data_IF_708819937030
#
_entry.id   IF_708819937030
#
_cell.length_a   1.000
_cell.length_b   1.000
_cell.length_c   1.000
_cell.angle_alpha   90.00
_cell.angle_beta   90.00
_cell.angle_gamma   90.00
#
_symmetry.space_group_name_H-M   'P 1'
#
loop_
_entity.id
_entity.type
_entity.pdbx_description
1 polymer ?
#
# COMPACT_ATOMS: atom_id res chain seq x y z
N UNK A 1 -28.30 -3.92 -20.75
CA UNK A 1 -27.19 -3.24 -19.64
C UNK A 1 -26.42 -2.14 -20.55
N UNK A 2 -26.17 -1.15 -20.38
CA UNK A 2 -25.23 -0.25 -21.04
C UNK A 2 -24.18 -0.33 -20.82
N UNK A 3 -23.15 -0.72 -21.99
CA UNK A 3 -21.32 -1.17 -21.83
C UNK A 3 -20.71 -0.16 -21.43
N UNK A 4 -20.15 0.29 -20.10
CA UNK A 4 -19.07 1.70 -19.96
C UNK A 4 -17.94 1.36 -20.81
N UNK A 5 -18.07 1.89 -22.07
CA UNK A 5 -16.80 1.86 -22.73
C UNK A 5 -15.76 3.14 -21.83
N UNK A 6 -14.76 2.60 -21.62
CA UNK A 6 -13.58 3.40 -21.23
C UNK A 6 -13.05 4.14 -22.54
N UNK A 7 -13.82 4.90 -23.14
CA UNK A 7 -13.06 6.08 -23.96
C UNK A 7 -11.81 6.65 -23.76
N UNK A 8 -10.83 5.88 -23.95
CA UNK A 8 -9.77 6.38 -23.92
C UNK A 8 -9.36 8.22 -24.40
N UNK A 9 -9.85 9.14 -23.62
CA UNK A 9 -9.90 10.67 -23.43
C UNK A 9 -8.36 10.65 -23.54
N UNK A 10 -7.61 10.78 -24.08
CA UNK A 10 -5.93 11.65 -23.90
C UNK A 10 -6.74 12.70 -23.42
N UNK A 11 -6.41 13.21 -21.94
CA UNK A 11 -6.85 14.09 -21.22
C UNK A 11 -5.83 15.29 -20.74
N UNK A 12 -6.02 16.30 -21.64
CA UNK A 12 -5.08 17.29 -21.17
C UNK A 12 -4.40 17.38 -20.13
N UNK A 13 -3.35 17.75 -19.99
CA UNK A 13 -3.05 18.37 -18.37
C UNK A 13 -3.48 19.48 -17.24
N UNK A 14 -4.43 19.28 -16.65
CA UNK A 14 -4.55 20.62 -16.06
C UNK A 14 -3.61 20.99 -15.59
N UNK A 15 -3.78 22.46 -15.61
CA UNK A 15 -2.79 23.38 -15.49
C UNK A 15 -2.49 23.98 -13.74
N UNK A 16 -2.24 22.99 -12.97
CA UNK A 16 -1.41 23.53 -11.61
C UNK A 16 -0.35 24.18 -11.99
N UNK A 17 -0.43 25.34 -12.35
CA UNK A 17 1.18 26.41 -11.98
C UNK A 17 1.45 26.83 -13.58
N UNK A 18 0.71 28.04 -13.72
CA UNK A 18 1.38 28.98 -14.51
C UNK A 18 2.10 29.97 -13.98
N UNK A 19 3.98 29.36 -14.26
CA UNK A 19 4.58 30.57 -14.03
C UNK A 19 5.66 30.55 -13.05
N UNK A 20 6.54 29.56 -13.13
CA UNK A 20 7.74 29.56 -12.87
C UNK A 20 8.94 29.02 -13.92
N UNK A 21 10.00 30.17 -14.47
CA UNK A 21 10.83 29.85 -15.31
C UNK A 21 11.89 28.53 -14.72
N UNK A 22 11.39 27.45 -15.76
CA UNK A 22 12.34 26.31 -15.66
C UNK A 22 13.83 26.79 -15.37
N UNK A 23 14.32 26.90 -14.40
CA UNK A 23 15.86 27.22 -13.75
C UNK A 23 16.16 26.00 -14.17
N UNK A 24 17.61 25.24 -14.68
CA UNK A 24 18.63 24.47 -15.02
C UNK A 24 18.42 23.56 -14.01
N UNK A 25 18.23 23.79 -12.68
CA UNK A 25 17.73 23.26 -11.60
C UNK A 25 17.07 22.02 -11.37
N UNK A 26 15.92 22.20 -12.65
CA UNK A 26 14.61 21.44 -12.17
C UNK A 26 14.82 20.27 -13.02
N UNK A 27 15.88 19.99 -13.90
CA UNK A 27 15.84 18.62 -14.30
C UNK A 27 16.25 17.64 -13.04
N UNK A 28 16.62 17.79 -11.94
CA UNK A 28 17.25 16.93 -10.98
C UNK A 28 16.52 16.91 -10.28
N UNK A 29 15.15 17.12 -9.95
CA UNK A 29 14.14 16.81 -8.63
C UNK A 29 14.28 15.38 -8.36
N UNK A 30 14.77 15.01 -6.93
CA UNK A 30 14.48 14.11 -6.44
C UNK A 30 13.27 14.06 -4.94
N UNK A 31 12.30 15.54 -5.59
CA UNK A 31 10.61 15.00 -4.69
C UNK A 31 9.96 13.41 -5.58
N UNK A 32 9.35 12.95 -4.33
CA UNK A 32 9.19 11.63 -4.09
C UNK A 32 7.59 11.96 -3.46
N UNK A 33 7.11 11.01 -4.21
CA UNK A 33 5.83 10.31 -3.61
C UNK A 33 5.74 9.08 -3.10
N UNK A 34 5.14 8.67 -1.95
CA UNK A 34 5.06 7.23 -1.52
C UNK A 34 3.80 6.92 -0.93
N UNK A 35 3.29 6.13 -1.46
CA UNK A 35 2.10 5.48 -1.23
C UNK A 35 2.69 4.12 -0.13
N UNK A 36 2.35 4.35 1.38
CA UNK A 36 2.70 3.30 2.57
C UNK A 36 1.69 2.79 2.70
N UNK A 37 1.19 1.43 1.60
CA UNK A 37 0.48 0.78 2.37
C UNK A 37 0.84 -0.63 3.32
N UNK A 38 -0.38 -0.47 3.44
CA UNK A 38 -0.23 -2.38 4.58
C UNK A 38 -0.07 -3.34 3.66
N UNK A 39 -0.08 -3.44 2.18
CA UNK A 39 0.25 -4.44 1.78
C UNK A 39 1.82 -4.83 0.83
N UNK A 40 1.22 -3.63 0.41
CA UNK A 40 2.69 -2.64 -0.68
C UNK A 40 2.91 -1.43 -0.75
N UNK A 41 3.81 -1.24 -0.93
CA UNK A 41 4.25 0.38 -0.97
C UNK A 41 4.92 0.65 -2.32
N UNK A 42 4.25 1.72 -2.83
CA UNK A 42 4.68 2.50 -4.20
C UNK A 42 5.52 3.85 -4.12
N UNK A 43 6.54 3.53 -5.04
CA UNK A 43 7.26 4.84 -5.12
C UNK A 43 7.20 5.83 -5.97
N UNK A 44 6.86 6.95 -6.28
CA UNK A 44 6.74 7.89 -7.32
C UNK A 44 7.93 8.76 -7.21
N UNK A 45 8.53 8.94 -8.58
CA UNK A 45 9.51 9.75 -8.75
C UNK A 45 9.01 11.12 -9.65
N UNK A 46 9.33 12.34 -9.28
CA UNK A 46 8.78 13.52 -10.11
C UNK A 46 9.23 13.85 -11.51
N UNK A 47 8.58 13.67 -12.35
CA UNK A 47 9.15 13.31 -13.78
C UNK A 47 9.82 12.14 -14.00
N UNK A 48 9.63 10.66 -13.37
CA UNK A 48 9.58 9.54 -13.75
C UNK A 48 8.68 8.73 -13.55
N UNK A 49 7.84 9.07 -13.19
CA UNK A 49 6.36 8.50 -12.74
C UNK A 49 6.49 7.46 -11.40
N UNK A 50 5.99 6.10 -11.60
CA UNK A 50 6.10 4.98 -10.62
C UNK A 50 7.54 4.59 -10.96
N UNK A 51 8.29 4.01 -10.23
CA UNK A 51 9.72 3.57 -10.40
C UNK A 51 9.79 2.14 -9.43
N UNK A 52 8.57 2.35 -8.28
CA UNK A 52 8.79 1.40 -7.33
C UNK A 52 7.18 0.75 -6.72
N UNK A 53 7.11 -1.20 -7.04
CA UNK A 53 6.12 -1.18 -6.52
C UNK A 53 6.34 -2.69 -6.12
N UNK A 54 6.30 -2.51 -4.67
CA UNK A 54 6.97 -3.97 -4.09
C UNK A 54 6.52 -4.02 -2.49
N UNK A 55 6.15 -5.38 -2.37
CA UNK A 55 4.98 -5.75 -0.98
C UNK A 55 5.97 -4.97 0.49
N UNK A 56 4.97 -3.98 1.22
CA UNK A 56 5.57 -3.57 2.45
C UNK A 56 6.16 -5.04 3.34
N UNK A 57 6.73 -5.75 2.90
CA UNK A 57 7.82 -6.64 4.13
C UNK A 57 9.16 -6.64 4.48
N UNK A 58 9.74 -6.81 5.34
CA UNK A 58 11.21 -6.62 5.28
C UNK A 58 11.39 -7.65 6.71
N UNK A 59 12.34 -8.59 6.00
CA UNK A 59 12.67 -10.05 6.51
C UNK A 59 14.10 -9.63 7.50
N UNK A 60 13.96 -9.77 8.61
CA UNK A 60 15.07 -9.55 9.71
C UNK A 60 15.60 -11.15 9.93
N UNK A 61 17.15 -10.40 10.75
CA UNK A 61 17.39 -11.49 11.96
C UNK A 61 17.16 -11.50 13.21
N UNK A 62 16.56 -12.18 13.96
CA UNK A 62 16.08 -11.57 15.05
C UNK A 62 16.57 -11.26 16.56
N UNK A 63 17.94 -11.50 16.32
CA UNK A 63 19.39 -11.49 17.05
C UNK A 63 19.63 -9.38 16.84
N UNK A 64 20.20 -9.88 16.14
CA UNK A 64 21.00 -8.30 15.07
C UNK A 64 20.11 -7.20 15.08
N UNK A 65 18.73 -7.48 13.92
CA UNK A 65 17.79 -7.30 13.72
C UNK A 65 18.55 -6.31 12.39
N UNK A 66 19.58 -7.13 11.91
CA UNK A 66 20.16 -6.73 10.59
C UNK A 66 18.75 -7.46 9.11
N UNK A 67 18.68 -6.31 8.78
CA UNK A 67 17.72 -6.73 6.93
C UNK A 67 18.20 -7.50 6.15
N UNK A 68 18.16 -8.73 5.90
CA UNK A 68 18.37 -9.74 4.91
C UNK A 68 17.79 -9.38 3.37
N UNK A 69 15.94 -9.11 3.73
CA UNK A 69 15.41 -8.97 2.34
C UNK A 69 14.25 -7.56 2.75
N UNK A 70 13.84 -7.14 1.47
CA UNK A 70 12.67 -5.87 1.48
C UNK A 70 11.96 -6.50 0.35
N UNK A 71 10.93 -6.26 0.48
CA UNK A 71 9.68 -6.37 -0.59
C UNK A 71 9.45 -7.49 -1.13
N UNK A 72 9.25 -7.94 -2.16
CA UNK A 72 9.22 -9.34 -2.94
C UNK A 72 9.77 -10.54 -2.66
N UNK A 73 11.12 -10.57 -2.41
CA UNK A 73 12.36 -11.35 -1.90
C UNK A 73 11.89 -11.90 -0.15
N UNK A 74 11.65 -10.52 0.50
CA UNK A 74 10.42 -10.60 2.19
C UNK A 74 9.38 -11.74 1.83
N UNK A 75 8.79 -10.88 1.48
CA UNK A 75 7.46 -11.71 0.86
C UNK A 75 7.16 -13.18 1.01
N UNK A 76 8.11 -13.88 -0.25
CA UNK A 76 8.26 -15.39 -0.59
C UNK A 76 8.51 -16.10 0.96
N UNK A 77 9.31 -15.24 2.04
CA UNK A 77 10.00 -15.92 3.45
C UNK A 77 8.73 -15.77 4.02
N UNK A 78 7.25 -15.40 4.01
CA UNK A 78 6.38 -14.94 4.96
C UNK A 78 5.46 -16.74 5.43
N UNK A 79 5.69 -17.42 6.51
CA UNK A 79 5.13 -18.23 7.21
C UNK A 79 6.22 -19.35 6.68
N UNK A 80 7.14 -19.22 6.18
CA UNK A 80 8.09 -20.24 5.89
C UNK A 80 9.87 -19.64 6.58
N UNK A 81 9.73 -18.92 7.08
CA UNK A 81 11.20 -18.62 8.02
C UNK A 81 11.64 -19.79 9.06
N UNK A 82 13.09 -19.92 9.05
CA UNK A 82 13.58 -20.53 10.28
C UNK A 82 13.44 -20.10 11.70
N UNK A 83 14.03 -20.29 12.64
CA UNK A 83 13.37 -19.78 13.87
C UNK A 83 13.96 -18.62 14.00
N UNK A 84 15.30 -18.20 13.26
CA UNK A 84 16.50 -17.19 13.68
C UNK A 84 16.08 -16.16 12.87
N UNK A 85 14.51 -16.24 12.00
CA UNK A 85 14.88 -14.83 11.01
C UNK A 85 12.93 -14.40 11.36
N UNK A 86 12.86 -13.41 10.93
CA UNK A 86 11.30 -13.20 11.00
C UNK A 86 11.21 -11.99 10.03
N UNK A 87 10.35 -12.69 9.07
CA UNK A 87 9.47 -12.00 7.59
C UNK A 87 8.46 -11.45 8.63
N UNK A 88 8.28 -9.66 8.37
CA UNK A 88 7.51 -8.73 9.43
C UNK A 88 6.80 -7.84 8.20
N UNK A 89 5.38 -7.66 8.53
CA UNK A 89 5.08 -6.81 7.70
C UNK A 89 4.94 -5.94 9.20
N UNK A 90 5.26 -4.21 8.82
CA UNK A 90 5.85 -2.97 9.49
C UNK A 90 4.42 -2.28 9.84
N UNK A 91 3.17 -2.10 8.57
CA UNK A 91 2.39 -1.66 8.51
C UNK A 91 1.35 -2.69 8.95
N UNK A 92 0.43 -2.59 10.07
CA UNK A 92 -1.27 -2.84 10.23
C UNK A 92 -2.01 -1.56 10.07
N UNK A 93 -3.02 -2.59 9.10
CA UNK A 93 -4.38 -1.44 9.30
C UNK A 93 -4.00 0.13 8.65
N UNK A 94 -3.42 0.28 7.60
CA UNK A 94 -2.75 1.38 7.05
C UNK A 94 -1.73 1.99 8.20
N UNK A 95 -1.38 1.62 9.07
CA UNK A 95 -1.16 2.35 10.38
C UNK A 95 0.41 2.07 10.38
N UNK A 96 1.24 2.06 11.16
CA UNK A 96 2.77 2.19 11.37
C UNK A 96 2.48 0.87 12.86
N UNK A 97 2.51 0.27 12.52
CA UNK A 97 2.89 -1.28 13.72
C UNK A 97 3.96 -1.10 14.21
N UNK A 98 4.94 -1.39 13.52
CA UNK A 98 6.58 -1.60 14.20
C UNK A 98 7.41 -0.23 13.28
N UNK A 99 7.82 0.77 13.94
CA UNK A 99 8.61 1.89 13.74
C UNK A 99 10.15 1.76 13.34
N UNK A 100 10.60 0.82 14.17
CA UNK A 100 12.13 0.19 12.99
C UNK A 100 12.21 -0.69 12.37
N UNK A 101 11.04 -1.46 11.97
CA UNK A 101 10.89 -2.30 10.74
C UNK A 101 10.42 -1.48 9.77
N UNK A 102 9.57 -0.35 9.85
CA UNK A 102 9.09 0.67 8.72
C UNK A 102 10.28 1.83 8.36
N UNK A 103 11.32 1.99 9.40
CA UNK A 103 12.29 3.10 8.64
C UNK A 103 12.58 2.11 8.42
N UNK A 104 13.30 0.75 8.37
CA UNK A 104 14.20 -0.17 7.32
C UNK A 104 13.87 0.00 6.21
N UNK A 105 12.59 -0.52 6.00
CA UNK A 105 11.51 -0.30 5.01
C UNK A 105 11.91 0.67 3.80
N UNK A 106 11.30 2.07 4.37
CA UNK A 106 11.42 3.03 4.07
C UNK A 106 13.10 3.52 3.82
N UNK A 107 13.57 3.28 4.26
CA UNK A 107 15.30 3.73 4.26
C UNK A 107 15.94 2.82 2.92
N UNK A 108 15.35 1.39 3.01
CA UNK A 108 15.88 0.76 2.03
C UNK A 108 14.95 0.89 0.55
N UNK A 109 13.92 1.20 0.33
CA UNK A 109 13.29 2.30 -0.74
C UNK A 109 13.55 3.31 -1.11
N UNK A 110 14.04 4.30 -0.58
CA UNK A 110 14.09 5.30 -0.69
C UNK A 110 15.71 5.59 -1.13
N UNK A 111 16.61 4.37 -0.82
CA UNK A 111 18.25 4.18 -1.27
C UNK A 111 18.30 3.87 -2.46
N UNK A 112 17.11 2.69 -3.16
CA UNK A 112 16.78 2.20 -4.52
C UNK A 112 16.49 2.92 -5.46
N UNK A 113 15.98 4.29 -5.06
CA UNK A 113 15.57 5.04 -6.03
C UNK A 113 16.18 6.78 -5.91
N UNK A 114 16.66 6.98 -4.98
CA UNK A 114 17.48 8.46 -5.08
C UNK A 114 19.02 7.81 -5.13
N UNK A 115 19.47 8.40 -6.58
CA UNK A 115 21.12 8.43 -7.32
C UNK A 115 22.00 8.95 -6.41
N UNK A 116 21.37 9.79 -5.76
CA UNK A 116 22.69 11.05 -5.34
C UNK A 116 22.34 11.50 -4.13
N UNK A 117 22.30 10.41 -3.18
CA UNK A 117 21.23 10.99 -1.71
C UNK A 117 22.58 11.73 -0.71
N UNK A 118 23.54 11.80 -1.43
CA UNK A 118 24.24 12.47 -0.75
C UNK A 118 24.91 13.85 -0.83
N UNK A 119 24.40 14.59 -2.10
CA UNK A 119 24.29 15.70 -2.49
C UNK A 119 22.81 16.32 -2.17
N UNK A 120 21.43 15.53 -2.69
CA UNK A 120 20.74 16.13 -1.84
C UNK A 120 19.78 15.04 -1.43
N UNK A 121 19.39 15.16 -0.09
CA UNK A 121 17.79 14.59 0.82
C UNK A 121 16.52 15.06 -0.01
N UNK A 122 15.96 14.24 -0.22
CA UNK A 122 14.30 14.38 -1.20
C UNK A 122 13.33 15.11 -0.08
N UNK A 123 12.86 15.81 -0.78
CA UNK A 123 11.34 15.99 -0.30
C UNK A 123 10.75 14.79 -0.76
N UNK A 124 9.33 14.67 0.05
CA UNK A 124 8.58 13.39 0.07
C UNK A 124 7.27 13.56 0.58
N UNK A 125 6.02 13.76 -0.39
CA UNK A 125 4.83 13.19 0.00
C UNK A 125 4.19 11.64 0.47
N UNK A 126 3.21 11.38 1.55
CA UNK A 126 3.20 9.81 1.88
C UNK A 126 1.88 9.96 1.98
N UNK A 127 1.02 9.20 1.44
CA UNK A 127 -0.16 9.01 1.85
C UNK A 127 -0.71 8.36 2.70
N UNK A 128 -1.75 8.61 3.68
CA UNK A 128 -1.85 8.33 5.09
C UNK A 128 -3.47 7.94 5.06
N UNK A 129 -3.75 7.14 5.99
CA UNK A 129 -5.78 6.99 5.90
C UNK A 129 -6.00 8.15 6.80
N UNK A 130 -7.66 8.28 6.32
CA UNK A 130 -8.33 9.14 6.92
C UNK A 130 -8.37 9.35 8.28
N UNK A 131 -8.42 7.84 8.98
CA UNK A 131 -8.60 8.04 10.35
C UNK A 131 -7.42 7.91 11.18
N UNK A 132 -6.31 8.25 10.40
CA UNK A 132 -4.80 8.25 11.42
C UNK A 132 -4.44 9.48 12.22
N UNK A 133 -4.65 9.01 13.81
CA UNK A 133 -4.08 9.28 15.20
C UNK A 133 -3.11 10.66 14.42
N UNK A 134 -2.66 11.67 15.66
CA UNK A 134 -1.97 12.09 15.52
C UNK A 134 -0.44 11.75 15.81
N UNK A 135 -0.56 10.65 16.50
CA UNK A 135 0.81 10.15 16.62
C UNK A 135 1.09 8.78 15.81
N UNK A 136 0.36 8.03 15.16
CA UNK A 136 0.43 7.60 14.06
C UNK A 136 0.97 8.70 13.05
N UNK A 137 0.56 9.53 12.41
CA UNK A 137 0.76 10.70 11.72
C UNK A 137 2.28 11.13 12.02
N UNK A 138 2.52 10.94 13.14
CA UNK A 138 4.40 11.58 13.96
C UNK A 138 5.36 10.21 13.41
N UNK A 139 4.45 9.09 13.89
CA UNK A 139 4.97 7.77 13.10
C UNK A 139 6.00 7.87 11.89
N UNK A 140 4.46 8.27 10.90
CA UNK A 140 5.00 7.80 9.56
C UNK A 140 6.33 9.29 9.13
N UNK A 141 6.11 10.78 9.61
CA UNK A 141 6.91 11.42 9.11
C UNK A 141 8.41 11.29 10.06
N UNK A 142 8.71 11.17 11.17
CA UNK A 142 10.04 10.49 12.18
C UNK A 142 10.50 8.96 11.06
N UNK A 143 9.78 8.47 10.64
CA UNK A 143 10.55 6.97 9.94
C UNK A 143 10.99 7.57 8.53
N UNK A 144 10.35 8.65 7.48
CA UNK A 144 10.59 8.73 6.80
C UNK A 144 11.70 9.91 6.98
N UNK A 145 11.92 11.00 7.60
CA UNK A 145 13.11 11.80 7.72
C UNK A 145 13.94 10.91 8.14
N UNK A 146 14.13 10.03 9.47
CA UNK A 146 14.99 8.95 9.54
C UNK A 146 15.74 8.44 8.54
N UNK A 147 14.75 7.83 7.78
CA UNK A 147 14.76 7.42 6.05
C UNK A 147 15.73 8.12 5.08
N UNK A 148 15.74 9.62 5.72
CA UNK A 148 16.66 10.60 4.66
C UNK A 148 16.05 11.83 4.00
N UNK A 149 14.43 11.76 4.02
CA UNK A 149 13.95 12.75 3.81
C UNK A 149 14.33 14.06 4.04
N UNK A 150 14.26 15.18 3.91
CA UNK A 150 14.23 16.82 4.39
C UNK A 150 13.03 17.07 4.75
N UNK A 151 12.00 17.02 3.82
CA UNK A 151 10.36 17.52 4.42
C UNK A 151 9.75 16.50 4.22
N UNK A 152 8.76 15.95 4.79
CA UNK A 152 7.88 15.16 4.51
C UNK A 152 5.87 16.06 5.11
N UNK A 153 5.42 15.77 4.00
CA UNK A 153 4.11 16.02 3.81
C UNK A 153 3.41 14.82 3.42
N UNK A 154 2.16 14.92 4.52
CA UNK A 154 1.24 13.83 4.41
C UNK A 154 0.49 13.95 3.70
N UNK A 155 -0.27 13.16 2.80
CA UNK A 155 -1.78 13.40 2.51
C UNK A 155 -3.06 12.28 2.38
N UNK A 156 -3.85 13.05 2.62
CA UNK A 156 -4.91 11.70 3.00
C UNK A 156 -5.16 10.83 1.97
N UNK A 157 -4.92 9.50 2.23
CA UNK A 157 -4.83 8.55 1.39
C UNK A 157 -6.56 8.51 0.28
N UNK A 158 -7.70 9.02 0.89
CA UNK A 158 -9.19 9.00 -0.26
C UNK A 158 -9.01 10.35 -1.30
N UNK A 159 -8.38 11.03 -0.59
CA UNK A 159 -7.67 12.13 -1.67
C UNK A 159 -7.18 12.03 -2.37
N UNK A 160 -5.88 11.28 -2.44
CA UNK A 160 -4.92 11.03 -3.19
C UNK A 160 -5.49 9.74 -4.32
N UNK A 161 -6.08 8.78 -4.03
CA UNK A 161 -6.87 8.27 -4.75
C UNK A 161 -7.69 9.14 -5.59
N UNK A 162 -8.71 9.34 -5.60
CA UNK A 162 -9.55 10.26 -5.84
C UNK A 162 -8.72 11.46 -6.84
N UNK A 163 -7.88 11.96 -6.68
CA UNK A 163 -6.80 12.75 -7.71
C UNK A 163 -6.05 11.85 -8.75
N UNK A 164 -5.90 10.17 -8.48
CA UNK A 164 -5.49 9.37 -8.72
C UNK A 164 -6.30 8.51 -10.10
N UNK A 165 -7.37 8.76 -9.73
CA UNK A 165 -8.43 8.44 -11.02
C UNK A 165 -9.55 9.27 -11.47
N UNK A 166 -8.60 10.23 -11.61
CA UNK A 166 -8.77 11.60 -12.35
C UNK A 166 -10.54 12.72 -11.48
N UNK A 167 -10.97 12.29 -11.08
CA UNK A 167 -12.05 12.50 -10.25
C UNK A 167 -11.80 14.33 -9.74
N UNK A 168 -12.78 14.92 -10.73
CA UNK A 168 -12.80 16.12 -10.14
C UNK A 168 -13.03 16.81 -8.67
N UNK A 169 -11.92 16.58 -7.82
CA UNK A 169 -11.93 17.17 -6.43
C UNK A 169 -11.81 18.59 -6.23
N UNK A 170 -11.75 19.37 -6.97
CA UNK A 170 -11.86 21.08 -7.14
C UNK A 170 -13.37 21.44 -7.10
N UNK A 171 -14.25 20.46 -7.66
CA UNK A 171 -15.98 20.72 -8.17
C UNK A 171 -16.49 20.90 -6.40
N UNK A 172 -17.82 21.78 -6.80
CA UNK A 172 -18.73 22.12 -5.48
C UNK A 172 -19.66 20.65 -5.08
N UNK A 173 -19.72 19.72 -6.34
CA UNK A 173 -20.27 18.36 -6.83
C UNK A 173 -19.68 17.69 -5.54
N UNK A 174 -20.46 17.22 -4.34
CA UNK A 174 -20.03 15.99 -4.13
C UNK A 174 -19.51 14.71 -4.39
N UNK A 175 -18.17 14.15 -4.13
CA UNK A 175 -17.71 12.85 -4.86
C UNK A 175 -17.61 11.58 -3.39
N UNK A 176 -18.44 10.52 -4.13
CA UNK A 176 -18.08 9.98 -2.95
C UNK A 176 -16.79 8.35 -3.62
N UNK A 177 -15.65 8.53 -2.50
CA UNK A 177 -15.09 7.57 -3.30
C UNK A 177 -14.68 6.13 -1.93
N UNK A 178 -14.29 4.80 -2.67
CA UNK A 178 -14.18 3.72 -1.98
C UNK A 178 -12.76 3.24 -2.26
N UNK A 179 -11.76 3.25 -1.56
CA UNK A 179 -10.38 2.64 -1.88
C UNK A 179 -10.55 1.26 -0.50
N UNK A 180 -10.31 0.01 -0.86
CA UNK A 180 -10.50 -1.31 -0.90
C UNK A 180 -8.69 -1.65 -0.95
N UNK A 181 -8.10 -1.82 0.47
CA UNK A 181 -6.79 -1.40 0.37
C UNK A 181 -6.04 -2.98 1.41
N UNK A 182 -5.29 -2.94 1.34
CA UNK A 182 -4.75 -4.42 2.11
C UNK A 182 -5.49 -4.51 3.74
N UNK A 183 -5.56 -3.78 4.23
CA UNK A 183 -5.61 -3.85 6.01
C UNK A 183 -6.95 -2.69 6.20
N UNK A 184 -7.17 -1.86 5.21
CA UNK A 184 -8.41 -1.09 5.86
C UNK A 184 -9.41 -0.37 4.31
N UNK A 185 -10.56 -0.63 4.08
CA UNK A 185 -11.38 -0.19 3.60
C UNK A 185 -11.68 1.75 4.10
N UNK A 186 -11.67 2.76 3.12
CA UNK A 186 -11.21 4.23 3.26
C UNK A 186 -12.28 4.57 2.32
N UNK A 187 -13.83 5.12 3.14
CA UNK A 187 -14.52 5.79 2.51
C UNK A 187 -14.83 6.98 2.71
N UNK A 188 -14.89 8.08 1.39
CA UNK A 188 -14.49 9.65 1.89
C UNK A 188 -15.66 10.11 0.97
N UNK A 189 -15.98 11.28 0.89
CA UNK A 189 -17.17 12.10 0.25
C UNK A 189 -16.25 13.70 -0.17
N UNK A 190 -16.02 14.18 -0.85
CA UNK A 190 -14.73 15.42 -1.80
C UNK A 190 -15.70 16.02 -2.11
N UNK A 191 -15.55 17.58 -1.69
CA UNK A 191 -15.86 18.82 -2.59
C UNK A 191 -14.69 19.82 -2.39
N UNK A 192 -15.03 20.84 -3.46
CA UNK A 192 -14.29 22.11 -2.98
C UNK A 192 -12.56 21.67 -2.61
N UNK A 193 -11.82 20.55 -3.22
CA UNK A 193 -10.44 20.18 -2.80
C UNK A 193 -10.60 19.79 -1.34
N UNK A 194 -11.59 19.55 -0.03
CA UNK A 194 -11.95 19.55 0.54
C UNK A 194 -12.50 18.06 1.17
N UNK A 195 -12.16 17.09 2.00
CA UNK A 195 -12.97 15.79 2.38
C UNK A 195 -14.11 16.15 3.40
N UNK A 196 -15.35 15.89 2.97
CA UNK A 196 -16.26 16.74 3.98
C UNK A 196 -16.84 15.77 4.66
N UNK A 197 -16.40 14.47 4.46
CA UNK A 197 -17.20 13.73 5.62
C UNK A 197 -15.87 12.24 4.96
N UNK A 198 -15.69 11.05 5.84
CA UNK A 198 -14.83 9.59 5.69
C UNK A 198 -14.88 9.25 6.96
N UNK A 199 -15.04 8.11 6.71
CA UNK A 199 -15.33 6.83 7.51
C UNK A 199 -13.78 5.74 6.58
N UNK A 200 -13.00 5.29 8.14
CA UNK A 200 -12.40 4.41 8.14
C UNK A 200 -12.66 3.16 8.60
N UNK A 201 -12.60 1.88 7.85
CA UNK A 201 -13.02 0.73 8.68
C UNK A 201 -11.59 -0.24 8.23
N UNK A 202 -11.24 -1.46 9.29
CA UNK A 202 -9.93 -2.15 9.16
C UNK A 202 -10.76 -3.64 9.03
N UNK A 203 -11.50 -3.46 7.37
CA UNK A 203 -12.49 -4.65 7.09
C UNK A 203 -11.51 -4.55 5.55
N UNK A 204 -10.73 -5.01 5.36
CA UNK A 204 -10.33 -5.11 3.33
C UNK A 204 -9.47 -6.55 3.47
N UNK A 205 -8.63 -6.42 2.52
CA UNK A 205 -8.00 -7.98 2.12
C UNK A 205 -7.59 -8.50 3.17
N UNK A 206 -6.94 -8.27 4.18
CA UNK A 206 -6.60 -9.18 5.26
C UNK A 206 -7.72 -9.91 5.65
N UNK A 207 -8.72 -9.33 6.05
CA UNK A 207 -10.09 -10.03 6.56
C UNK A 207 -10.68 -10.83 6.02
N UNK A 208 -10.78 -10.70 4.37
CA UNK A 208 -11.28 -11.17 3.46
C UNK A 208 -10.15 -12.56 3.69
N UNK A 209 -8.85 -12.41 3.94
CA UNK A 209 -7.47 -13.72 3.38
C UNK A 209 -8.27 -14.26 4.76
N UNK A 210 -7.83 -13.72 5.96
CA UNK A 210 -8.47 -14.77 7.14
C UNK A 210 -9.81 -15.53 7.42
N UNK A 211 -10.80 -14.95 6.55
CA UNK A 211 -12.24 -15.35 6.40
C UNK A 211 -11.96 -16.63 5.27
N UNK A 212 -11.30 -16.52 4.22
CA UNK A 212 -10.86 -17.49 3.46
C UNK A 212 -10.34 -18.95 4.15
N UNK A 213 -9.03 -18.53 5.07
CA UNK A 213 -8.62 -19.28 5.93
C UNK A 213 -9.51 -20.33 7.00
N UNK A 214 -10.20 -19.27 7.62
CA UNK A 214 -11.64 -19.82 8.68
C UNK A 214 -12.55 -20.75 8.48
N UNK A 215 -12.76 -20.48 6.93
CA UNK A 215 -13.96 -21.55 5.82
C UNK A 215 -13.12 -22.59 5.52
N UNK A 216 -12.06 -22.61 5.38
CA UNK A 216 -11.56 -23.94 4.54
C UNK A 216 -11.22 -24.96 5.83
N UNK A 217 -10.39 -24.30 7.27
CA UNK A 217 -10.36 -25.03 8.94
C UNK A 217 -11.54 -25.39 9.18
N UNK A 218 -12.72 -24.58 9.06
CA UNK A 218 -14.20 -25.09 9.40
C UNK A 218 -14.87 -25.73 8.79
N UNK A 219 -14.60 -26.03 7.84
CA UNK A 219 -15.37 -27.19 6.96
C UNK A 219 -15.35 -28.13 6.32
N UNK A 220 -13.86 -27.91 6.22
CA UNK A 220 -12.42 -29.05 5.32
C UNK A 220 -11.35 -29.45 6.54
N UNK A 221 -11.46 -29.11 7.72
CA UNK A 221 -10.40 -29.52 9.15
C UNK A 221 -9.30 -29.18 7.92
N UNK A 222 -9.02 -28.21 7.02
CA UNK A 222 -7.62 -27.63 5.99
C UNK A 222 -6.99 -26.20 6.80
N UNK A 223 -5.92 -26.52 6.93
CA UNK A 223 -5.22 -24.94 7.54
C UNK A 223 -4.15 -25.13 5.78
N UNK A 224 -4.54 -23.83 5.60
CA UNK A 224 -4.03 -23.37 5.04
C UNK A 224 -3.11 -22.06 5.35
N UNK A 225 -1.80 -21.07 5.17
CA UNK A 225 -0.97 -20.04 5.10
C UNK A 225 -1.78 -18.76 4.31
N UNK A 226 -1.67 -17.78 4.71
CA UNK A 226 -1.79 -16.26 4.20
C UNK A 226 -2.17 -16.09 2.96
N UNK A 227 -0.70 -16.92 1.92
CA UNK A 227 -0.51 -16.55 0.84
C UNK A 227 -1.29 -17.56 -0.04
N UNK A 228 -1.50 -18.59 0.33
CA UNK A 228 -2.64 -19.23 -0.15
C UNK A 228 -3.67 -19.07 0.20
N UNK A 229 -4.35 -17.86 1.38
CA UNK A 229 -5.75 -17.46 1.17
C UNK A 229 -6.19 -16.45 -0.02
N UNK A 230 -4.71 -15.46 -0.05
CA UNK A 230 -4.69 -14.32 -1.19
C UNK A 230 -4.38 -14.63 -2.37
N UNK A 231 -3.84 -16.04 -3.04
CA UNK A 231 -4.10 -16.74 -4.15
C UNK A 231 -5.66 -17.22 -4.46
N UNK A 232 -6.18 -17.55 -3.28
CA UNK A 232 -7.55 -18.53 -3.56
C UNK A 232 -8.48 -16.87 -3.50
N UNK A 233 -8.25 -16.12 -2.94
CA UNK A 233 -9.24 -14.81 -3.24
C UNK A 233 -8.77 -14.43 -4.39
N UNK A 234 -7.75 -14.11 -4.90
CA UNK A 234 -7.20 -13.25 -6.17
C UNK A 234 -7.91 -14.40 -7.37
N UNK A 235 -7.84 -15.39 -7.69
CA UNK A 235 -7.52 -16.70 -8.34
C UNK A 235 -9.55 -16.88 -8.19
N UNK A 236 -10.07 -17.36 -7.58
CA UNK A 236 -11.15 -17.29 -7.81
C UNK A 236 -12.44 -17.11 -6.83
N UNK A 237 -11.98 -16.11 -5.85
CA UNK A 237 -13.17 -14.99 -5.21
C UNK A 237 -13.98 -14.26 -5.73
N UNK A 238 -15.13 -13.72 -5.64
CA UNK A 238 -16.44 -13.12 -6.27
C UNK A 238 -16.88 -12.34 -5.09
N UNK A 239 -17.70 -11.23 -5.12
CA UNK A 239 -18.71 -10.62 -4.11
C UNK A 239 -19.74 -10.72 -5.15
N UNK A 240 -19.49 -10.96 -5.85
CA UNK A 240 -21.33 -11.17 -7.20
C UNK A 240 -21.34 -12.15 -7.94
N UNK A 241 -22.61 -13.31 -7.90
CA UNK A 241 -22.41 -14.40 -8.78
C UNK A 241 -21.86 -14.37 -10.26
N UNK A 242 -21.42 -15.40 -10.14
CA UNK A 242 -20.64 -15.50 -11.96
C UNK A 242 -21.61 -16.72 -12.58
N UNK A 243 -21.37 -16.14 -13.75
CA UNK A 243 -22.30 -17.14 -14.71
C UNK A 243 -21.52 -18.59 -14.85
N UNK A 244 -20.51 -18.49 -14.13
CA UNK A 244 -20.12 -19.89 -14.65
C UNK A 244 -18.90 -19.95 -13.23
N UNK A 245 -19.00 -20.57 -12.75
CA UNK A 245 -18.12 -21.28 -11.28
C UNK A 245 -16.62 -21.32 -11.59
N UNK A 246 -15.98 -20.46 -10.83
CA UNK A 246 -14.48 -20.81 -10.68
C UNK A 246 -14.30 -21.66 -9.44
N UNK A 247 -12.87 -22.51 -10.07
CA UNK A 247 -12.32 -23.94 -9.10
C UNK A 247 -10.71 -24.15 -8.91
N UNK A 248 -10.62 -24.54 -8.41
CA UNK A 248 -8.78 -24.68 -8.14
C UNK A 248 -8.61 -25.56 -6.84
N UNK A 249 -7.46 -26.45 -7.51
CA UNK A 249 -7.19 -27.02 -6.16
C UNK A 249 -6.14 -26.38 -5.08
N UNK A 250 -6.52 -26.80 -4.12
CA UNK A 250 -5.71 -26.22 -2.69
C UNK A 250 -5.09 -27.48 -2.10
N UNK A 251 -3.79 -26.99 -1.37
CA UNK A 251 -2.79 -27.91 -0.45
C UNK A 251 -2.69 -27.06 1.47
N UNK A 252 -2.82 -27.96 1.95
CA UNK A 252 -2.91 -27.55 3.46
C UNK A 252 -2.46 -28.52 4.29
N UNK A 253 -1.88 -28.37 5.85
CA UNK A 253 -1.97 -29.71 6.29
C UNK A 253 -3.54 -29.65 7.23
N UNK A 254 -3.57 -30.63 7.06
CA UNK A 254 -4.52 -31.51 7.36
C UNK A 254 -4.76 -31.56 8.72
N UNK A 255 -5.39 -30.72 9.95
CA UNK A 255 -5.58 -30.41 11.03
C UNK A 255 -6.16 -31.85 11.81
N UNK A 256 -6.94 -33.08 11.23
CA UNK A 256 -7.14 -33.94 12.27
C UNK A 256 -5.55 -35.34 12.05
N UNK A 257 -5.03 -35.18 10.91
CA UNK A 257 -4.15 -36.51 10.50
C UNK A 257 -2.73 -35.81 10.55
N UNK A 258 -2.67 -34.56 10.74
CA UNK A 258 -1.59 -33.56 11.08
C UNK A 258 -0.08 -33.58 9.74
N UNK A 259 -0.81 -34.30 8.81
CA UNK A 259 -0.29 -34.08 7.46
C UNK A 259 -0.28 -33.23 6.56
N UNK A 260 0.48 -32.53 5.75
CA UNK A 260 0.25 -32.27 4.53
C UNK A 260 -0.67 -32.67 3.25
#
# INVERSE_FOLDING_TARGET
MPQFELKNKESAATPYGKGSTLGFFDLFSNDIGIDLGTANTLVFVRGQGIVLNEPSVVAVEKTSGKVLAVGSAAKEMLGRTPGEIAAIRPLKDGVIADFEISEKLLSDFIRRVVKHRYLMKPRIVISVPSGITEVEKRAVRDSAENAGAREVFLLQEPMAAAIGVGLPVDQPSGIMIIDIGGGTSEIAVIALNGIVNNISVRIAGDEMNDSIVMYLKKNYNLLIGELTAEEIKIKIGSAFPLEKELSMEIKGRDLVAGVP
#
